data_IF_594543746778
#
_entry.id   IF_594543746778
#
_cell.length_a   1.000
_cell.length_b   1.000
_cell.length_c   1.000
_cell.angle_alpha   90.00
_cell.angle_beta   90.00
_cell.angle_gamma   90.00
#
_symmetry.space_group_name_H-M   'P 1'
#
loop_
_entity.id
_entity.type
_entity.pdbx_description
1 polymer ?
#
# COMPACT_ATOMS: atom_id res chain seq x y z
N UNK A 1 2.27 5.43 12.97
CA UNK A 1 2.07 5.24 11.31
C UNK A 1 3.60 4.41 11.11
N UNK A 2 3.04 3.24 10.16
CA UNK A 2 4.35 2.24 9.99
C UNK A 2 4.88 2.51 8.36
N UNK A 3 5.68 2.72 7.90
CA UNK A 3 6.55 3.31 7.08
C UNK A 3 7.85 2.27 6.46
N UNK A 4 7.47 1.76 4.68
CA UNK A 4 8.38 1.01 4.51
C UNK A 4 8.74 1.23 2.60
N UNK A 5 10.28 1.00 2.31
CA UNK A 5 10.87 1.42 1.77
C UNK A 5 10.86 0.48 0.38
N UNK A 6 11.00 0.59 -1.26
CA UNK A 6 10.46 -0.64 -2.21
C UNK A 6 11.26 0.53 -3.41
N UNK A 7 11.64 -0.28 -3.98
CA UNK A 7 11.97 -0.02 -5.64
C UNK A 7 10.84 -0.22 -6.63
N UNK A 8 10.11 0.69 -7.26
CA UNK A 8 9.20 0.27 -8.36
C UNK A 8 9.93 0.33 -9.20
N UNK A 9 9.99 -0.72 -10.39
CA UNK A 9 9.85 -0.61 -11.97
C UNK A 9 8.68 -0.34 -12.78
N UNK A 10 8.67 0.67 -12.95
CA UNK A 10 7.41 0.79 -14.41
C UNK A 10 7.48 0.49 -15.82
N UNK A 11 6.59 -0.19 -15.96
CA UNK A 11 6.07 -0.89 -17.31
C UNK A 11 7.35 -0.39 -19.17
N UNK A 12 8.10 0.61 -18.50
CA UNK A 12 8.73 1.50 -19.61
C UNK A 12 9.87 1.07 -19.51
N UNK A 13 10.10 0.17 -17.79
CA UNK A 13 11.86 0.16 -17.83
C UNK A 13 12.00 1.12 -16.52
N UNK A 14 11.54 2.32 -16.13
CA UNK A 14 12.29 2.93 -15.25
C UNK A 14 11.83 2.76 -13.97
N UNK A 15 13.05 3.28 -12.93
CA UNK A 15 12.86 2.44 -11.96
C UNK A 15 12.76 4.22 -11.01
N UNK A 16 11.87 3.83 -10.10
CA UNK A 16 11.52 4.60 -9.12
C UNK A 16 11.68 3.69 -7.67
N UNK A 17 12.05 5.21 -6.63
CA UNK A 17 11.74 4.42 -5.53
C UNK A 17 10.76 5.08 -4.60
N UNK A 18 9.94 4.00 -4.11
CA UNK A 18 8.31 4.56 -3.57
C UNK A 18 8.65 4.28 -1.96
N UNK A 19 7.92 4.93 -1.10
CA UNK A 19 7.74 4.76 0.34
C UNK A 19 6.49 4.18 0.71
N UNK A 20 5.90 2.79 1.10
CA UNK A 20 4.93 2.94 1.79
C UNK A 20 4.23 3.53 2.80
N UNK A 21 3.25 3.94 2.93
CA UNK A 21 2.96 5.08 4.63
C UNK A 21 1.29 3.86 4.88
N UNK A 22 1.31 3.79 6.36
CA UNK A 22 0.48 3.28 6.71
C UNK A 22 -0.24 4.34 8.14
N UNK A 23 -0.83 5.69 7.62
CA UNK A 23 -1.10 6.03 8.85
C UNK A 23 -1.97 5.41 10.08
N UNK A 24 -1.63 6.57 11.39
CA UNK A 24 -2.18 5.56 12.66
C UNK A 24 -4.10 5.61 12.11
N UNK A 25 -4.46 4.66 13.07
CA UNK A 25 -6.06 5.04 13.24
C UNK A 25 -6.23 6.01 13.50
N UNK A 26 -7.51 6.69 13.11
CA UNK A 26 -8.50 8.06 13.50
C UNK A 26 -9.90 7.63 13.01
N UNK A 27 -10.49 8.78 13.88
CA UNK A 27 -12.05 8.34 13.79
C UNK A 27 -12.43 8.99 12.61
N UNK A 28 -13.53 8.45 11.29
CA UNK A 28 -14.14 8.98 10.52
C UNK A 28 -14.56 10.09 10.13
N UNK A 29 -14.06 11.40 9.48
CA UNK A 29 -15.35 12.66 9.69
C UNK A 29 -17.04 12.29 9.47
N UNK A 30 -17.08 11.41 8.71
CA UNK A 30 -18.42 11.21 7.94
C UNK A 30 -19.62 10.67 9.33
N UNK A 31 -20.51 11.23 9.23
CA UNK A 31 -21.82 10.90 10.36
C UNK A 31 -21.81 9.55 10.29
N UNK A 32 -21.26 9.24 11.74
CA UNK A 32 -21.79 7.37 11.83
C UNK A 32 -20.74 6.74 11.18
N UNK A 33 -19.22 7.16 10.67
CA UNK A 33 -18.57 6.49 10.69
C UNK A 33 -18.08 6.42 12.18
N UNK A 34 -16.64 4.90 12.26
CA UNK A 34 -16.39 4.52 13.11
C UNK A 34 -14.88 4.52 13.31
N UNK A 35 -13.85 4.11 12.67
CA UNK A 35 -12.49 4.44 12.27
C UNK A 35 -12.14 4.32 10.59
N UNK A 36 -11.29 5.09 10.28
CA UNK A 36 -10.47 4.91 8.94
C UNK A 36 -8.59 4.70 9.47
N UNK A 37 -8.22 4.53 8.71
CA UNK A 37 -7.03 4.29 8.57
C UNK A 37 -6.38 4.82 6.26
N UNK A 38 -5.43 5.65 6.89
CA UNK A 38 -4.88 5.88 5.80
C UNK A 38 -3.71 5.07 4.79
N UNK A 39 -3.66 5.03 3.48
CA UNK A 39 -2.75 4.15 3.09
C UNK A 39 -2.30 5.10 1.65
N UNK A 40 -1.06 5.48 1.99
CA UNK A 40 -0.36 6.34 0.93
C UNK A 40 0.74 5.51 0.29
N UNK A 41 1.11 5.91 -0.90
CA UNK A 41 2.34 5.50 -1.77
C UNK A 41 2.34 6.70 -3.19
N UNK A 42 3.20 8.01 -2.35
CA UNK A 42 2.94 9.46 -3.27
C UNK A 42 3.51 8.81 -4.70
N UNK A 43 4.77 7.97 -4.96
CA UNK A 43 4.54 7.69 -6.27
C UNK A 43 4.03 7.02 -7.30
N UNK A 44 3.30 6.48 -6.61
CA UNK A 44 2.28 5.94 -7.58
C UNK A 44 0.53 6.15 -7.67
N UNK A 45 0.93 7.54 -6.71
CA UNK A 45 -0.54 8.46 -7.06
C UNK A 45 -1.44 7.22 -6.00
N UNK A 46 -1.08 6.70 -5.04
CA UNK A 46 -2.35 5.95 -4.30
C UNK A 46 -2.27 6.77 -2.65
N UNK A 47 -3.62 7.16 -2.88
CA UNK A 47 -3.89 7.94 -1.59
C UNK A 47 -5.25 7.70 -1.21
N UNK A 48 -5.49 6.41 -0.12
CA UNK A 48 -6.99 6.21 0.07
C UNK A 48 -6.89 5.87 1.49
N UNK A 49 -8.33 5.77 1.95
CA UNK A 49 -8.86 5.07 3.39
C UNK A 49 -9.25 3.82 3.17
N UNK A 50 -8.90 2.97 4.46
CA UNK A 50 -9.58 1.57 4.70
C UNK A 50 -10.19 2.33 6.13
N UNK A 51 -11.85 1.72 6.43
CA UNK A 51 -13.00 1.65 7.05
C UNK A 51 -13.06 0.36 8.03
N UNK A 52 -12.59 0.47 9.27
CA UNK A 52 -13.22 -0.52 10.59
C UNK A 52 -14.24 -0.15 11.77
N UNK A 53 -14.98 -0.94 11.92
CA UNK A 53 -15.90 -0.72 13.38
C UNK A 53 -15.10 -0.09 14.41
N UNK A 54 -13.57 -0.56 14.36
CA UNK A 54 -13.00 -0.04 15.51
C UNK A 54 -11.42 0.08 15.01
N UNK A 55 -10.63 0.65 15.54
CA UNK A 55 -8.84 0.52 15.10
C UNK A 55 -8.75 -0.18 14.78
N UNK A 56 -8.43 -1.54 15.27
CA UNK A 56 -7.60 -2.64 14.71
C UNK A 56 -8.13 -3.06 13.57
N UNK A 57 -9.55 -3.20 13.66
CA UNK A 57 -10.16 -3.24 12.41
C UNK A 57 -9.83 -2.50 11.21
N UNK A 58 -9.75 -1.61 11.11
CA UNK A 58 -9.61 -0.56 10.25
C UNK A 58 -7.74 -0.17 9.86
N UNK A 59 -7.23 -0.71 10.52
CA UNK A 59 -5.64 -1.48 10.45
C UNK A 59 -5.43 -2.23 9.73
N UNK A 60 -6.10 -3.53 9.91
CA UNK A 60 -6.39 -4.68 9.47
C UNK A 60 -6.75 -4.94 8.11
N UNK A 61 -7.34 -3.71 7.94
CA UNK A 61 -8.61 -3.54 6.19
C UNK A 61 -7.53 -3.05 5.63
N UNK A 62 -6.38 -1.76 5.89
CA UNK A 62 -5.26 -1.29 5.48
C UNK A 62 -4.46 -2.04 4.54
N UNK A 63 -3.76 -3.06 5.74
CA UNK A 63 -2.82 -4.04 4.77
C UNK A 63 -3.98 -4.88 3.43
N UNK A 64 -4.99 -5.09 3.66
CA UNK A 64 -5.51 -5.48 2.67
C UNK A 64 -5.52 -4.69 1.40
N UNK A 65 -6.26 -2.92 1.70
CA UNK A 65 -6.30 -2.54 0.69
C UNK A 65 -4.98 -2.12 0.13
N UNK A 66 -3.89 -2.09 0.85
CA UNK A 66 -2.21 -1.94 0.22
C UNK A 66 -1.94 -3.00 -0.79
N UNK A 67 -2.51 -4.34 -0.33
CA UNK A 67 -2.40 -5.91 -1.19
C UNK A 67 -3.07 -5.56 -2.71
N UNK A 68 -4.52 -5.20 -2.72
CA UNK A 68 -5.15 -5.14 -3.55
C UNK A 68 -4.66 -3.70 -4.69
N UNK A 69 -3.89 -2.73 -4.00
CA UNK A 69 -3.56 -1.70 -4.85
C UNK A 69 -2.38 -2.02 -5.38
N UNK A 70 -1.50 -2.76 -4.85
CA UNK A 70 -0.07 -3.26 -5.46
C UNK A 70 -0.37 -4.30 -6.68
N UNK A 71 -0.86 -5.22 -6.15
CA UNK A 71 -1.89 -6.03 -7.32
C UNK A 71 -2.42 -5.16 -8.66
N UNK A 72 -3.47 -4.76 -8.63
CA UNK A 72 -3.63 -3.72 -9.13
C UNK A 72 -2.66 -3.23 -10.10
N UNK A 73 -1.26 -2.27 -9.32
CA UNK A 73 -0.05 -2.31 -10.15
C UNK A 73 0.79 -3.01 -10.68
N UNK A 74 0.81 -4.62 -10.19
CA UNK A 74 1.29 -5.23 -10.94
C UNK A 74 0.62 -6.04 -12.36
N UNK A 75 -0.72 -6.17 -12.04
CA UNK A 75 -1.67 -6.49 -13.11
C UNK A 75 -1.47 -5.27 -14.46
N UNK A 76 -1.10 -3.86 -13.94
CA UNK A 76 -0.55 -3.35 -15.49
C UNK A 76 0.67 -3.18 -15.74
N UNK A 77 1.76 -4.33 -15.09
CA UNK A 77 2.85 -4.20 -15.61
C UNK A 77 4.15 -4.13 -14.78
N UNK A 78 3.51 -3.18 -13.55
CA UNK A 78 5.09 -2.68 -12.31
C UNK A 78 5.32 -4.02 -11.81
N UNK A 79 6.77 -3.66 -11.59
CA UNK A 79 7.22 -4.72 -10.70
C UNK A 79 7.82 -3.65 -9.49
N UNK A 80 8.33 -4.93 -8.37
CA UNK A 80 8.37 -3.90 -6.90
C UNK A 80 9.63 -4.86 -6.89
N UNK A 81 10.16 -4.74 -5.54
CA UNK A 81 11.54 -5.06 -5.32
C UNK A 81 11.87 -4.33 -3.88
N UNK A 82 12.80 -5.27 -3.59
CA UNK A 82 13.56 -4.43 -2.29
C UNK A 82 14.63 -4.15 -2.43
N UNK A 83 15.28 -2.55 -1.47
CA UNK A 83 15.73 -1.49 -2.17
C UNK A 83 17.58 -2.75 -1.85
N UNK A 84 17.94 -2.60 -3.11
CA UNK A 84 19.55 -3.32 -3.12
C UNK A 84 18.93 -4.84 -3.47
N UNK A 85 18.09 -5.55 -4.12
CA UNK A 85 17.49 -6.50 -4.37
C UNK A 85 17.06 -6.47 -5.75
N UNK A 86 17.40 -5.78 -7.14
CA UNK A 86 16.58 -5.71 -8.36
C UNK A 86 16.00 -7.08 -8.74
N UNK A 87 16.98 -8.10 -9.28
CA UNK A 87 16.70 -9.22 -9.50
C UNK A 87 15.65 -10.32 -9.09
N UNK A 88 15.37 -9.75 -7.85
CA UNK A 88 14.02 -10.48 -7.22
C UNK A 88 13.01 -9.68 -7.09
N UNK A 89 11.69 -9.32 -8.11
CA UNK A 89 10.42 -9.07 -7.91
C UNK A 89 9.95 -9.47 -7.10
N UNK A 90 9.33 -8.74 -6.41
CA UNK A 90 8.11 -9.18 -5.21
C UNK A 90 6.69 -9.79 -5.79
N UNK A 91 6.29 -10.89 -5.50
CA UNK A 91 4.97 -11.33 -5.75
C UNK A 91 3.58 -11.08 -4.56
N UNK A 92 2.91 -9.74 -4.59
CA UNK A 92 1.99 -9.40 -3.66
C UNK A 92 0.88 -10.59 -4.15
N UNK A 93 0.37 -11.49 -4.93
CA UNK A 93 -0.41 -12.30 -4.90
C UNK A 93 -0.29 -13.72 -4.33
N UNK A 94 0.83 -13.94 -4.51
CA UNK A 94 1.58 -15.12 -3.35
C UNK A 94 1.83 -15.16 -2.33
N UNK A 95 2.99 -13.75 -1.89
CA UNK A 95 3.56 -13.33 -0.63
C UNK A 95 2.73 -12.01 0.07
N UNK A 96 1.93 -12.74 1.02
CA UNK A 96 1.40 -11.82 1.88
C UNK A 96 1.50 -11.96 3.27
N UNK A 97 1.83 -11.20 3.98
CA UNK A 97 2.15 -11.19 5.63
C UNK A 97 1.64 -13.00 6.57
#
# INVERSE_FOLDING_TARGET
MITSQYVAKHPDGNYIDITIEIALPEPDPEMGGDSRCKVSIAALEIEQYSFGVDDIQAYCLSSKLLQLKLVEKQNQGWQFYFPGYLDQPLDFNQDFF
#
